data_IF_099469840443
#
_entry.id   IF_099469840443
#
_cell.length_a   1.000
_cell.length_b   1.000
_cell.length_c   1.000
_cell.angle_alpha   90.00
_cell.angle_beta   90.00
_cell.angle_gamma   90.00
#
_symmetry.space_group_name_H-M   'P 1'
#
loop_
_entity.id
_entity.type
_entity.pdbx_description
1 polymer ?
#
# COMPACT_ATOMS: atom_id res chain seq x y z
N UNK A 1 10.58 -89.48 25.28
CA UNK A 1 10.49 -88.57 24.38
C UNK A 1 9.78 -87.22 24.76
N UNK A 2 10.42 -86.26 24.77
CA UNK A 2 10.08 -84.76 24.65
C UNK A 2 9.58 -84.58 23.31
N UNK A 3 8.27 -83.87 23.13
CA UNK A 3 8.20 -83.10 21.65
C UNK A 3 8.09 -81.68 22.03
N UNK A 4 9.22 -80.83 21.47
CA UNK A 4 9.47 -79.54 21.41
C UNK A 4 8.46 -79.24 20.23
N UNK A 5 7.46 -78.61 20.34
CA UNK A 5 7.61 -77.50 19.61
C UNK A 5 7.34 -76.65 19.00
N UNK A 6 8.11 -76.46 17.96
CA UNK A 6 8.77 -75.01 17.31
C UNK A 6 7.58 -73.83 17.10
N UNK A 7 7.67 -72.78 17.50
CA UNK A 7 6.37 -71.49 16.73
C UNK A 7 7.29 -71.05 15.98
N UNK A 8 7.34 -71.01 14.70
CA UNK A 8 7.48 -70.40 13.49
C UNK A 8 6.92 -68.89 13.69
N UNK A 9 7.62 -67.76 13.99
CA UNK A 9 6.94 -66.63 13.95
C UNK A 9 7.41 -65.89 12.56
N UNK A 10 6.35 -65.83 11.70
CA UNK A 10 6.61 -64.69 10.35
C UNK A 10 6.97 -63.41 11.15
N UNK A 11 8.13 -62.92 10.62
CA UNK A 11 8.50 -61.22 10.89
C UNK A 11 7.36 -60.76 10.23
N UNK A 12 6.48 -59.93 11.02
CA UNK A 12 5.22 -59.35 10.65
C UNK A 12 6.38 -57.62 10.64
N UNK A 13 6.73 -57.22 9.76
CA UNK A 13 7.54 -55.90 9.25
C UNK A 13 6.60 -54.70 10.27
N UNK A 14 6.89 -53.90 11.11
CA UNK A 14 6.10 -52.89 11.70
C UNK A 14 6.18 -52.13 10.85
N UNK A 15 4.58 -51.86 10.00
CA UNK A 15 4.44 -50.39 9.20
C UNK A 15 4.40 -49.28 10.15
N UNK A 16 5.34 -48.32 10.38
CA UNK A 16 5.76 -47.14 10.83
C UNK A 16 4.96 -45.74 10.80
N UNK A 17 3.77 -46.23 10.95
CA UNK A 17 2.86 -45.24 11.19
C UNK A 17 3.51 -43.88 12.25
N UNK A 18 3.68 -43.29 11.79
CA UNK A 18 4.14 -41.79 12.27
C UNK A 18 3.41 -40.66 11.90
N UNK A 19 2.24 -40.52 13.19
CA UNK A 19 1.50 -40.04 12.80
C UNK A 19 1.93 -37.98 13.55
N UNK A 20 2.42 -37.54 12.21
CA UNK A 20 2.99 -36.07 12.19
C UNK A 20 1.79 -35.18 12.35
N UNK A 21 1.17 -35.02 13.65
CA UNK A 21 0.20 -34.24 13.68
C UNK A 21 0.50 -32.45 13.86
N UNK A 22 0.54 -32.10 12.54
CA UNK A 22 0.71 -30.84 12.83
C UNK A 22 -0.87 -29.94 13.06
N UNK A 23 -1.03 -29.28 13.96
CA UNK A 23 -2.25 -28.60 13.67
C UNK A 23 -2.14 -27.73 13.56
N UNK A 24 -2.63 -27.01 11.95
CA UNK A 24 -2.66 -25.35 11.31
C UNK A 24 -4.25 -25.09 12.05
N UNK A 25 -3.95 -24.15 13.11
CA UNK A 25 -5.82 -23.59 13.03
C UNK A 25 -5.55 -22.29 12.12
N UNK A 26 -6.26 -22.46 11.30
CA UNK A 26 -6.88 -21.44 10.14
C UNK A 26 -8.12 -21.13 11.15
N UNK A 27 -7.69 -19.95 11.88
CA UNK A 27 -8.28 -19.03 12.19
C UNK A 27 -9.63 -18.39 11.18
N UNK A 28 -10.69 -17.16 11.37
CA UNK A 28 -11.40 -16.86 10.28
C UNK A 28 -10.78 -16.05 9.67
N UNK A 29 -11.64 -15.74 8.45
CA UNK A 29 -10.91 -14.65 7.89
C UNK A 29 -10.89 -12.98 8.24
N UNK A 30 -9.47 -12.96 7.73
CA UNK A 30 -8.97 -11.70 8.47
C UNK A 30 -10.02 -10.70 7.80
N UNK A 31 -10.86 -10.20 8.97
CA UNK A 31 -11.59 -9.03 8.62
C UNK A 31 -10.68 -7.99 7.33
N UNK A 32 -11.66 -7.75 6.50
CA UNK A 32 -11.29 -6.54 5.48
C UNK A 32 -9.96 -5.58 6.31
N UNK A 33 -9.04 -5.08 5.65
CA UNK A 33 -7.83 -3.77 6.19
C UNK A 33 -8.42 -2.65 6.23
N UNK A 34 -8.19 -1.81 6.87
CA UNK A 34 -8.57 -0.56 7.11
C UNK A 34 -7.70 0.46 6.66
N UNK A 35 -7.80 0.54 5.23
CA UNK A 35 -7.24 1.39 4.26
C UNK A 35 -6.89 3.13 4.32
N UNK A 36 -6.09 3.52 4.90
CA UNK A 36 -5.94 5.18 4.50
C UNK A 36 -5.34 5.68 3.85
N UNK A 37 -5.73 5.55 2.54
CA UNK A 37 -5.24 6.71 1.23
C UNK A 37 -4.56 8.06 1.93
N UNK A 38 -3.42 8.46 2.09
CA UNK A 38 -2.51 9.50 2.74
C UNK A 38 -2.04 10.20 1.00
N UNK A 39 -2.64 11.29 0.41
CA UNK A 39 -2.50 11.53 -1.12
C UNK A 39 -1.78 12.92 -0.70
N UNK A 40 -0.84 12.66 -1.09
CA UNK A 40 0.23 14.53 -1.44
C UNK A 40 -0.57 15.28 -2.80
N UNK A 41 -1.00 16.44 -2.47
CA UNK A 41 -1.54 17.23 -3.13
C UNK A 41 -0.88 18.56 -3.14
N UNK A 42 0.97 18.89 -3.04
CA UNK A 42 1.94 19.25 -2.85
C UNK A 42 1.73 20.44 -4.32
N UNK A 43 2.63 21.58 -4.57
CA UNK A 43 2.66 21.80 -5.76
C UNK A 43 3.28 21.71 -6.76
N UNK A 44 4.16 20.66 -6.25
CA UNK A 44 4.60 19.41 -7.40
C UNK A 44 4.13 19.10 -8.58
N UNK A 45 2.76 18.31 -7.49
CA UNK A 45 2.01 17.32 -8.13
C UNK A 45 1.00 17.61 -9.16
N UNK A 46 1.22 19.13 -9.63
CA UNK A 46 0.27 19.63 -10.69
C UNK A 46 1.73 19.88 -11.71
N UNK A 47 2.78 19.78 -11.79
CA UNK A 47 3.64 19.77 -12.43
C UNK A 47 3.81 18.80 -13.60
N UNK A 48 4.12 18.94 -14.72
CA UNK A 48 3.72 18.09 -16.09
C UNK A 48 4.46 16.61 -15.54
N UNK A 49 4.46 15.42 -16.08
CA UNK A 49 4.89 14.11 -15.64
C UNK A 49 6.23 14.04 -16.66
N UNK A 50 5.89 14.96 -18.00
CA UNK A 50 6.69 14.91 -19.06
C UNK A 50 6.86 16.18 -19.46
N UNK A 51 7.63 16.96 -19.08
CA UNK A 51 7.71 18.38 -19.08
C UNK A 51 8.61 18.64 -20.65
N UNK A 52 9.31 17.47 -20.87
CA UNK A 52 9.23 17.59 -22.91
C UNK A 52 8.65 17.03 -23.36
N UNK A 53 7.28 16.70 -23.24
CA UNK A 53 6.28 16.21 -23.92
C UNK A 53 6.66 16.65 -25.60
N UNK A 54 6.69 16.08 -26.38
CA UNK A 54 6.62 16.57 -27.72
C UNK A 54 5.37 16.22 -28.88
N UNK A 55 4.05 16.53 -29.21
CA UNK A 55 2.85 15.99 -29.80
C UNK A 55 3.21 16.74 -30.89
N UNK A 56 2.87 15.75 -32.47
CA UNK A 56 3.17 16.76 -34.02
C UNK A 56 3.91 17.89 -33.63
N UNK A 57 5.64 18.03 -32.82
CA UNK A 57 6.58 18.35 -33.44
C UNK A 57 6.12 19.57 -32.57
N UNK A 58 4.69 19.97 -31.22
CA UNK A 58 5.10 20.68 -30.62
C UNK A 58 5.22 20.29 -29.21
N UNK A 59 5.56 20.90 -28.71
CA UNK A 59 6.05 21.45 -27.23
C UNK A 59 4.75 21.50 -26.34
N UNK A 60 3.86 19.97 -25.85
CA UNK A 60 2.75 20.41 -25.51
C UNK A 60 2.14 21.28 -23.88
N UNK A 61 3.34 20.83 -22.86
CA UNK A 61 3.53 21.82 -21.79
C UNK A 61 3.96 22.98 -21.52
N UNK A 62 4.14 23.67 -23.10
CA UNK A 62 4.49 24.73 -23.29
C UNK A 62 3.62 25.89 -23.48
N UNK A 63 3.07 26.91 -22.28
CA UNK A 63 2.07 28.19 -22.85
C UNK A 63 3.28 29.22 -23.79
N UNK A 64 1.79 30.30 -23.74
CA UNK A 64 2.79 31.50 -24.55
C UNK A 64 2.56 32.92 -23.66
N UNK A 65 3.31 33.72 -23.15
CA UNK A 65 3.44 35.00 -22.84
C UNK A 65 2.50 35.85 -23.95
N UNK A 66 1.96 36.70 -23.52
CA UNK A 66 1.77 37.91 -24.57
C UNK A 66 2.44 38.05 -25.28
N UNK A 67 4.10 38.33 -25.22
CA UNK A 67 5.05 38.46 -26.13
C UNK A 67 5.15 37.41 -27.32
N UNK A 68 4.85 36.22 -26.35
CA UNK A 68 4.97 34.67 -27.30
C UNK A 68 6.35 33.91 -26.95
N UNK A 69 6.53 34.40 -25.87
CA UNK A 69 7.40 34.00 -25.17
C UNK A 69 7.00 32.63 -24.39
N UNK A 70 7.61 31.06 -25.07
CA UNK A 70 7.20 30.22 -24.31
C UNK A 70 7.84 29.77 -22.69
N UNK A 71 6.60 29.56 -22.23
CA UNK A 71 7.12 29.04 -20.64
C UNK A 71 6.03 28.12 -20.05
N UNK A 72 6.83 27.11 -19.03
CA UNK A 72 6.06 25.77 -18.97
C UNK A 72 4.90 26.23 -18.20
N UNK A 73 3.93 25.19 -18.22
CA UNK A 73 2.40 25.08 -17.76
C UNK A 73 2.63 24.60 -15.96
N UNK A 74 2.34 25.40 -15.34
CA UNK A 74 2.56 25.75 -13.78
C UNK A 74 1.18 25.95 -12.80
N UNK A 75 2.02 26.42 -11.35
CA UNK A 75 0.52 26.95 -10.88
C UNK A 75 -0.12 27.98 -10.95
N UNK A 76 0.55 29.02 -11.51
CA UNK A 76 -0.29 30.76 -11.76
C UNK A 76 -0.49 29.99 -13.63
N UNK A 77 -0.43 29.26 -14.20
CA UNK A 77 -0.84 28.92 -15.82
C UNK A 77 -1.40 27.27 -16.02
N UNK A 78 -2.00 27.00 -15.14
CA UNK A 78 -2.36 25.36 -15.30
C UNK A 78 -1.89 24.93 -16.27
N UNK A 79 -1.53 23.53 -16.37
CA UNK A 79 -1.56 22.97 -17.53
C UNK A 79 -2.99 22.09 -18.04
N UNK A 80 -3.05 22.39 -19.05
CA UNK A 80 -4.11 21.20 -20.37
C UNK A 80 -4.14 20.13 -20.06
N UNK A 81 -4.50 19.53 -18.91
CA UNK A 81 -4.27 17.65 -18.53
C UNK A 81 -4.62 17.17 -19.71
N UNK A 82 -5.46 17.50 -20.68
CA UNK A 82 -5.45 16.71 -21.66
C UNK A 82 -4.96 16.55 -22.94
N UNK A 83 -3.93 17.48 -22.97
CA UNK A 83 -2.79 17.30 -23.86
C UNK A 83 -1.34 17.05 -22.88
N UNK A 84 -1.04 17.96 -21.74
CA UNK A 84 -0.03 17.67 -20.69
C UNK A 84 -0.46 17.25 -19.38
N UNK A 85 -0.35 15.84 -19.64
CA UNK A 85 -0.50 15.30 -18.39
C UNK A 85 0.39 15.71 -16.89
N UNK A 86 -0.14 16.25 -15.84
CA UNK A 86 0.41 16.46 -14.63
C UNK A 86 0.25 15.44 -14.12
N UNK A 87 1.81 15.08 -12.92
CA UNK A 87 1.30 14.18 -11.55
C UNK A 87 -0.09 14.10 -11.12
N UNK A 88 -0.45 15.08 -10.78
CA UNK A 88 -2.13 15.27 -9.98
C UNK A 88 -3.04 14.10 -10.96
N UNK A 89 -3.47 14.75 -11.93
CA UNK A 89 -4.07 14.24 -13.25
C UNK A 89 -3.96 12.59 -14.27
N UNK A 90 -2.76 12.39 -13.58
CA UNK A 90 -2.16 11.06 -14.07
C UNK A 90 -2.62 10.20 -12.45
N UNK A 91 -2.69 10.50 -11.42
CA UNK A 91 -3.01 10.12 -10.01
C UNK A 91 -4.50 10.14 -10.18
N UNK A 92 -4.94 10.82 -9.75
CA UNK A 92 -6.44 10.81 -10.46
C UNK A 92 -7.02 9.99 -11.64
N UNK A 93 -6.05 9.78 -12.94
CA UNK A 93 -6.69 8.81 -13.85
C UNK A 93 -6.76 7.35 -13.17
N UNK A 94 -5.38 7.18 -12.75
CA UNK A 94 -5.05 5.41 -12.15
C UNK A 94 -6.27 5.59 -10.76
N UNK A 95 -6.57 6.53 -10.01
CA UNK A 95 -7.33 6.03 -8.45
C UNK A 95 -8.40 4.85 -9.06
N UNK A 96 -9.32 6.38 -10.20
CA UNK A 96 -10.28 5.61 -10.56
C UNK A 96 -11.42 4.43 -10.77
N UNK A 97 -9.87 3.82 -11.65
CA UNK A 97 -9.91 1.80 -11.91
C UNK A 97 -9.69 1.20 -10.82
N UNK A 98 -8.84 1.80 -10.03
CA UNK A 98 -8.03 1.25 -8.87
C UNK A 98 -9.46 0.83 -7.82
N UNK A 99 -10.41 1.99 -7.58
CA UNK A 99 -11.01 2.21 -6.49
C UNK A 99 -12.26 1.18 -6.97
N UNK A 100 -12.57 1.45 -7.76
CA UNK A 100 -13.98 0.54 -9.11
C UNK A 100 -13.49 -1.01 -8.63
N UNK A 101 -12.13 -1.50 -8.71
CA UNK A 101 -11.90 -2.64 -9.01
C UNK A 101 -11.45 -3.40 -7.28
N UNK A 102 -10.96 -2.40 -6.70
CA UNK A 102 -10.62 -2.82 -5.37
C UNK A 102 -11.38 -2.69 -4.06
N UNK A 103 -12.12 -1.71 -4.39
CA UNK A 103 -13.25 -1.13 -3.18
C UNK A 103 -13.89 -2.13 -2.49
N UNK A 104 -14.76 -3.32 -2.94
CA UNK A 104 -15.11 -4.20 -2.30
C UNK A 104 -13.47 -5.02 -1.29
N UNK A 105 -12.73 -4.93 -1.47
CA UNK A 105 -11.84 -5.69 -0.94
C UNK A 105 -11.10 -4.95 0.20
N UNK A 106 -11.38 -3.48 0.87
CA UNK A 106 -10.95 -2.98 2.00
C UNK A 106 -11.72 -2.28 2.46
N UNK A 107 -11.55 -1.12 3.16
CA UNK A 107 -12.27 -0.39 4.06
C UNK A 107 -11.44 1.09 3.49
N UNK A 108 -11.83 1.88 2.48
CA UNK A 108 -10.76 3.15 1.93
C UNK A 108 -11.43 3.80 2.95
N UNK A 109 -10.71 4.85 3.35
CA UNK A 109 -10.40 6.27 4.04
C UNK A 109 -9.40 7.07 2.79
N UNK A 110 -9.86 8.59 3.00
CA UNK A 110 -9.02 9.33 2.11
C UNK A 110 -8.60 10.49 2.96
N UNK A 111 -7.81 10.86 3.25
CA UNK A 111 -6.74 12.10 3.53
C UNK A 111 -5.78 12.77 2.68
N UNK A 112 -5.56 14.18 2.55
CA UNK A 112 -4.72 14.67 1.97
C UNK A 112 -3.82 15.24 2.36
N UNK A 113 -2.26 15.47 2.45
CA UNK A 113 -1.39 16.64 2.34
C UNK A 113 -1.25 17.51 1.33
N UNK A 114 -0.26 18.62 1.45
CA UNK A 114 -0.83 19.80 2.68
C UNK A 114 -2.20 20.04 3.00
N UNK A 115 -2.46 20.41 4.54
CA UNK A 115 -4.27 20.79 4.13
C UNK A 115 -4.59 22.07 2.89
N UNK A 116 -5.19 22.25 3.14
CA UNK A 116 -5.33 22.94 1.93
C UNK A 116 -5.07 24.51 2.23
N UNK A 117 -4.66 25.62 1.71
CA UNK A 117 -4.52 26.64 2.63
C UNK A 117 -5.94 27.09 2.52
N UNK A 118 -5.72 28.50 2.67
CA UNK A 118 -7.57 29.44 3.00
C UNK A 118 -7.69 29.95 1.46
N UNK A 119 -9.09 30.04 1.05
CA UNK A 119 -9.39 30.26 -0.17
C UNK A 119 -9.25 31.56 -0.45
N UNK A 120 -9.31 32.62 1.17
CA UNK A 120 -9.17 33.97 0.87
C UNK A 120 -7.97 34.80 1.66
N UNK A 121 -7.58 35.88 1.31
CA UNK A 121 -6.49 36.47 2.04
C UNK A 121 -5.19 36.07 1.99
N UNK A 122 -3.79 36.58 2.40
CA UNK A 122 -2.67 36.39 1.90
C UNK A 122 -2.11 34.51 2.81
N UNK A 123 -1.76 33.83 1.95
CA UNK A 123 -0.68 32.13 2.37
C UNK A 123 0.00 32.78 2.89
N UNK A 124 0.37 31.83 4.23
CA UNK A 124 1.91 31.97 4.77
C UNK A 124 2.40 30.78 4.14
N UNK A 125 3.99 31.01 4.60
CA UNK A 125 4.59 29.79 4.45
C UNK A 125 4.29 28.73 5.35
N UNK A 126 3.68 29.24 6.61
CA UNK A 126 3.33 27.85 7.18
C UNK A 126 1.99 27.10 7.21
N UNK A 127 1.23 28.02 6.59
CA UNK A 127 -0.18 27.56 5.40
C UNK A 127 0.00 26.63 4.53
N UNK A 128 1.18 26.62 3.86
CA UNK A 128 1.37 25.84 2.32
C UNK A 128 2.51 24.91 2.95
N UNK A 129 2.66 24.92 4.26
CA UNK A 129 3.46 23.77 5.20
C UNK A 129 2.57 23.00 5.99
N UNK A 130 1.20 23.42 6.00
CA UNK A 130 -0.08 23.00 6.51
C UNK A 130 0.46 20.67 7.05
N UNK A 131 0.86 20.18 7.68
CA UNK A 131 0.19 18.69 7.40
C UNK A 131 -1.09 18.63 7.32
N UNK A 132 -1.57 17.54 7.45
CA UNK A 132 -2.43 17.02 6.91
C UNK A 132 -3.29 17.02 8.04
N UNK A 133 -4.19 17.81 8.53
CA UNK A 133 -5.71 17.90 9.50
C UNK A 133 -6.44 17.31 9.11
N UNK A 134 -7.56 18.13 10.42
CA UNK A 134 -9.02 17.60 10.36
C UNK A 134 -10.10 17.28 9.40
N UNK A 135 -10.62 17.22 9.45
CA UNK A 135 -11.78 17.51 8.29
C UNK A 135 -12.35 18.92 8.01
N UNK A 136 -12.39 19.92 9.12
CA UNK A 136 -12.94 20.88 8.88
C UNK A 136 -11.64 21.48 8.23
N UNK A 137 -10.35 20.93 8.90
CA UNK A 137 -9.37 22.22 7.72
C UNK A 137 -9.22 21.16 6.27
N UNK A 138 -10.20 20.74 5.88
CA UNK A 138 -10.21 20.22 4.35
C UNK A 138 -9.08 19.05 3.82
N UNK A 139 -8.40 18.66 4.73
CA UNK A 139 -7.67 17.56 4.68
C UNK A 139 -8.15 15.84 4.64
N UNK A 140 -9.07 15.68 5.81
CA UNK A 140 -9.79 13.94 5.64
C UNK A 140 -10.86 14.76 4.61
N UNK A 141 -10.87 13.83 4.01
CA UNK A 141 -11.90 13.76 2.51
C UNK A 141 -12.69 12.92 2.43
N UNK A 142 -12.55 11.82 3.26
CA UNK A 142 -13.43 10.53 3.34
C UNK A 142 -12.50 10.00 4.61
N UNK A 143 -13.67 9.11 5.47
CA UNK A 143 -13.29 8.75 6.66
C UNK A 143 -12.73 7.13 6.66
N UNK A 144 -12.39 6.07 7.49
CA UNK A 144 -12.98 4.99 6.66
C UNK A 144 -14.20 4.64 7.32
N UNK A 145 -14.51 3.69 7.08
CA UNK A 145 -16.24 3.21 6.91
C UNK A 145 -15.78 1.80 7.95
N UNK A 146 -16.15 1.94 9.07
CA UNK A 146 -15.76 1.55 10.25
C UNK A 146 -17.14 0.08 10.58
N UNK A 147 -18.14 0.85 10.24
CA UNK A 147 -19.86 0.22 10.15
C UNK A 147 -19.74 -0.49 8.91
N UNK A 148 -19.12 -0.81 7.96
CA UNK A 148 -19.43 -0.95 6.82
C UNK A 148 -18.59 -2.88 6.23
N UNK A 149 -18.85 -3.71 5.90
CA UNK A 149 -18.06 -4.60 5.65
C UNK A 149 -18.47 -5.56 4.46
N UNK A 150 -19.77 -5.56 3.92
CA UNK A 150 -20.30 -5.97 2.64
C UNK A 150 -19.61 -5.41 1.79
N UNK A 151 -19.50 -6.55 0.42
CA UNK A 151 -18.92 -6.56 -0.58
C UNK A 151 -19.75 -5.35 -1.60
N UNK A 152 -21.04 -5.23 -1.89
CA UNK A 152 -21.51 -3.84 -2.29
C UNK A 152 -21.68 -3.22 -1.53
N UNK A 153 -21.47 -2.71 -0.54
CA UNK A 153 -21.70 -1.38 0.33
C UNK A 153 -20.04 -0.58 0.56
N UNK A 154 -19.01 -1.63 0.59
CA UNK A 154 -17.79 -0.76 0.40
C UNK A 154 -17.56 -0.53 -0.85
N UNK A 155 -18.06 -1.23 -2.23
CA UNK A 155 -18.01 -1.12 -3.60
C UNK A 155 -18.07 0.38 -3.60
N UNK A 156 -19.40 0.85 -3.33
CA UNK A 156 -20.04 2.25 -3.18
C UNK A 156 -19.48 3.14 -2.44
N UNK A 157 -19.37 2.78 -0.90
CA UNK A 157 -18.32 3.83 -0.37
C UNK A 157 -17.16 3.99 -0.67
N UNK A 158 -16.34 3.09 -1.86
CA UNK A 158 -15.19 3.38 -2.21
C UNK A 158 -15.38 4.35 -4.03
N UNK A 159 -16.69 4.48 -4.23
CA UNK A 159 -17.06 5.25 -5.37
C UNK A 159 -17.55 6.79 -4.72
N UNK A 160 -17.75 6.93 -3.72
CA UNK A 160 -17.47 8.27 -3.08
C UNK A 160 -16.82 8.87 -2.74
N UNK A 161 -15.94 7.53 -2.04
CA UNK A 161 -13.70 7.98 -1.99
C UNK A 161 -13.94 8.29 -3.24
N UNK A 162 -13.65 7.97 -4.25
CA UNK A 162 -13.22 8.26 -5.30
C UNK A 162 -13.65 9.40 -5.77
N UNK A 163 -14.49 9.95 -6.09
CA UNK A 163 -15.40 11.49 -6.25
C UNK A 163 -15.26 12.34 -5.12
N UNK A 164 -14.88 11.93 -4.14
CA UNK A 164 -14.08 12.85 -3.77
C UNK A 164 -12.61 13.22 -3.73
N UNK A 165 -12.14 12.19 -4.56
CA UNK A 165 -10.71 12.53 -4.75
C UNK A 165 -10.91 13.24 -6.16
N UNK A 166 -11.65 13.20 -7.61
CA UNK A 166 -11.63 13.89 -8.45
C UNK A 166 -12.52 15.02 -8.40
N UNK A 167 -13.08 15.50 -7.17
CA UNK A 167 -13.94 16.66 -7.62
C UNK A 167 -12.30 17.83 -6.76
N UNK A 168 -11.00 17.75 -6.75
CA UNK A 168 -10.05 18.06 -6.68
C UNK A 168 -9.97 18.36 -7.93
N UNK A 169 -9.89 19.88 -8.28
CA UNK A 169 -9.59 20.50 -9.22
C UNK A 169 -7.86 20.47 -9.70
N UNK A 170 -7.81 20.53 -10.82
CA UNK A 170 -6.09 20.25 -11.57
C UNK A 170 -5.68 21.53 -11.88
N UNK A 171 -6.20 22.75 -11.45
CA UNK A 171 -5.95 23.98 -11.87
C UNK A 171 -7.30 24.92 -10.55
N UNK A 172 -6.45 26.26 -10.55
CA UNK A 172 -7.56 27.24 -10.10
C UNK A 172 -7.37 26.82 -8.15
N UNK A 173 -8.71 27.70 -7.72
CA UNK A 173 -9.24 27.57 -6.04
C UNK A 173 -9.05 25.79 -5.66
N UNK A 174 -8.32 25.50 -4.57
CA UNK A 174 -8.30 23.98 -4.09
C UNK A 174 -7.86 23.60 -4.96
N UNK A 175 -6.69 23.51 -5.99
CA UNK A 175 -6.06 22.44 -6.83
C UNK A 175 -4.69 21.83 -5.40
N UNK A 176 -4.20 21.05 -6.05
CA UNK A 176 -2.95 20.94 -5.28
C UNK A 176 -2.10 21.87 -5.18
N UNK A 177 -1.33 22.14 -3.87
CA UNK A 177 -0.66 23.24 -3.97
C UNK A 177 0.28 23.15 -2.52
N UNK A 178 1.49 23.82 -2.04
CA UNK A 178 1.94 23.75 -1.23
C UNK A 178 3.04 23.03 -1.17
N UNK A 179 3.92 22.89 0.15
CA UNK A 179 5.18 21.67 0.16
C UNK A 179 4.56 20.37 0.82
N UNK A 180 5.49 19.67 0.95
CA UNK A 180 5.14 18.52 1.13
C UNK A 180 5.66 17.46 2.53
N UNK A 181 4.64 17.99 3.67
CA UNK A 181 4.72 18.45 5.09
C UNK A 181 4.43 16.81 5.19
N UNK A 182 5.32 15.43 4.79
CA UNK A 182 5.18 14.06 5.02
C UNK A 182 4.85 13.73 6.27
N UNK A 183 6.25 13.44 7.03
CA UNK A 183 6.54 13.10 8.47
C UNK A 183 5.48 13.43 9.29
N UNK A 184 4.87 14.91 9.25
CA UNK A 184 3.55 15.56 10.52
C UNK A 184 2.13 14.52 10.05
N UNK A 185 2.55 14.52 8.24
CA UNK A 185 1.01 13.85 7.95
C UNK A 185 0.82 12.61 7.83
N UNK A 186 2.04 11.72 7.93
CA UNK A 186 1.99 10.48 8.75
C UNK A 186 1.71 10.34 9.95
N UNK A 187 2.31 11.08 11.26
CA UNK A 187 1.43 11.29 12.36
C UNK A 187 0.07 11.21 12.48
N UNK A 188 -0.43 12.56 12.02
CA UNK A 188 -2.17 12.71 11.52
C UNK A 188 -2.61 11.23 11.18
N UNK A 189 -2.36 10.74 10.16
CA UNK A 189 -3.01 9.69 9.69
C UNK A 189 -3.05 8.49 10.28
N UNK A 190 -2.18 8.40 11.33
CA UNK A 190 -1.64 7.14 12.26
C UNK A 190 -2.96 7.63 13.09
N UNK A 191 -3.76 8.70 13.65
CA UNK A 191 -5.04 9.40 14.48
C UNK A 191 -6.48 8.85 13.47
N UNK A 192 -6.16 8.44 12.46
CA UNK A 192 -7.47 7.69 11.78
C UNK A 192 -7.50 6.41 11.75
N UNK A 193 -6.61 5.41 12.29
CA UNK A 193 -6.51 4.48 11.74
C UNK A 193 -6.74 3.89 13.23
N UNK A 194 -6.71 2.61 14.01
CA UNK A 194 -6.60 1.29 14.51
C UNK A 194 -5.44 1.25 15.06
N UNK A 195 -4.58 1.55 16.47
CA UNK A 195 -3.25 0.89 16.42
C UNK A 195 -3.22 -0.07 17.37
N UNK A 196 -2.38 -1.18 16.88
CA UNK A 196 -2.28 -2.35 17.41
C UNK A 196 -3.62 -2.98 17.28
N UNK A 197 -3.98 -2.87 16.41
CA UNK A 197 -5.44 -3.81 15.95
C UNK A 197 -5.26 -5.21 15.87
N UNK A 198 -5.46 -5.93 16.26
CA UNK A 198 -5.41 -7.53 15.96
C UNK A 198 -6.62 -8.33 15.47
N UNK A 199 -7.67 -7.36 14.95
CA UNK A 199 -8.77 -7.81 13.98
C UNK A 199 -8.60 -7.61 12.96
N UNK A 200 -8.12 -6.29 12.22
CA UNK A 200 -7.79 -5.46 10.79
C UNK A 200 -6.62 -5.46 10.64
N UNK A 201 -5.97 -5.93 9.90
CA UNK A 201 -4.47 -4.97 9.14
C UNK A 201 -4.67 -3.20 8.76
N UNK A 202 -4.51 -2.86 9.72
CA UNK A 202 -4.05 -0.99 9.28
C UNK A 202 -3.10 -0.77 8.60
N UNK A 203 -3.47 -0.03 7.21
CA UNK A 203 -2.83 0.65 6.38
C UNK A 203 -2.40 1.33 6.19
N UNK A 204 -1.97 2.27 5.37
CA UNK A 204 -1.21 3.70 4.73
C UNK A 204 -0.78 3.80 3.64
N UNK A 205 -1.44 3.91 2.73
CA UNK A 205 -1.06 4.09 1.30
C UNK A 205 -0.76 5.41 0.93
N UNK A 206 0.63 5.95 1.11
CA UNK A 206 1.29 6.87 0.85
C UNK A 206 1.65 6.70 -0.53
N UNK A 207 0.99 8.18 -1.13
CA UNK A 207 0.94 8.48 -2.76
C UNK A 207 1.80 9.94 -2.83
N UNK A 208 2.69 10.08 -3.41
CA UNK A 208 3.75 11.15 -3.43
C UNK A 208 4.96 11.28 -4.40
N UNK A 209 5.29 12.26 -4.62
CA UNK A 209 6.37 12.09 -5.76
C UNK A 209 7.52 12.16 -5.01
N UNK A 210 8.07 12.06 -3.84
CA UNK A 210 8.89 11.66 -3.00
C UNK A 210 10.15 12.44 -2.71
N UNK A 211 9.49 14.02 -2.44
CA UNK A 211 10.45 15.09 -1.67
C UNK A 211 10.02 15.52 -0.67
N UNK A 212 9.70 14.62 0.57
CA UNK A 212 9.09 15.31 1.67
C UNK A 212 10.19 16.43 2.31
N UNK A 213 9.72 18.11 2.38
CA UNK A 213 9.67 19.00 2.87
C UNK A 213 8.74 19.47 4.01
N UNK A 214 8.66 21.22 4.13
CA UNK A 214 7.86 21.94 4.88
C UNK A 214 7.94 21.85 6.69
N UNK A 215 9.18 20.37 7.25
CA UNK A 215 9.74 20.02 8.44
C UNK A 215 10.39 21.85 8.95
N UNK A 216 9.87 22.59 9.79
CA UNK A 216 10.31 23.27 10.29
C UNK A 216 11.68 23.23 11.56
N UNK A 217 11.00 22.25 12.37
CA UNK A 217 11.88 21.19 13.11
C UNK A 217 13.03 20.42 12.60
N UNK A 218 13.18 20.68 10.59
CA UNK A 218 14.19 19.74 9.95
C UNK A 218 15.81 19.93 11.30
N UNK A 219 16.18 18.46 11.28
CA UNK A 219 17.21 18.47 12.51
C UNK A 219 18.56 19.54 11.08
N UNK A 220 18.42 19.05 9.65
CA UNK A 220 19.61 19.91 9.11
C UNK A 220 18.74 21.90 8.73
N UNK A 221 19.58 22.21 8.08
CA UNK A 221 18.93 24.07 7.76
C UNK A 221 20.16 24.35 6.94
N UNK A 222 19.38 25.66 6.13
CA UNK A 222 20.19 26.27 4.93
C UNK A 222 22.27 25.94 5.30
N UNK A 223 22.51 26.17 6.46
CA UNK A 223 24.33 26.14 6.36
C UNK A 223 24.38 24.65 6.65
N UNK A 224 24.11 23.47 6.61
CA UNK A 224 24.13 22.28 6.20
C UNK A 224 24.38 21.45 5.24
N UNK A 225 25.40 20.71 5.05
CA UNK A 225 26.15 20.01 3.52
C UNK A 225 24.73 19.16 3.55
N UNK A 226 24.58 18.77 4.60
CA UNK A 226 23.06 17.72 4.72
C UNK A 226 21.87 18.06 4.08
N UNK A 227 21.86 19.64 4.28
CA UNK A 227 20.41 20.43 3.99
C UNK A 227 20.67 19.75 2.29
N UNK A 228 19.75 19.22 1.37
CA UNK A 228 19.59 18.93 0.12
C UNK A 228 18.41 19.87 -0.14
N UNK A 229 18.68 21.03 -1.05
CA UNK A 229 17.10 22.17 -0.81
C UNK A 229 16.17 21.27 -1.89
N UNK A 230 15.14 21.34 -1.95
CA UNK A 230 13.59 20.62 -2.46
C UNK A 230 13.23 21.68 -3.21
N UNK A 231 13.62 23.34 -2.87
CA UNK A 231 12.68 24.37 -3.61
C UNK A 231 13.44 24.58 -5.01
N UNK A 232 12.73 25.23 -5.63
CA UNK A 232 13.29 25.62 -7.07
C UNK A 232 13.75 26.97 -7.20
N UNK A 233 13.94 27.61 -5.88
CA UNK A 233 14.32 28.93 -5.66
C UNK A 233 15.25 28.54 -4.30
N UNK A 234 16.79 28.18 -4.81
CA UNK A 234 17.65 27.57 -4.06
C UNK A 234 17.60 28.57 -2.89
N UNK A 235 17.97 29.64 -3.11
CA UNK A 235 18.48 30.76 -1.77
C UNK A 235 17.14 30.78 -1.24
N UNK A 236 16.24 30.41 -1.21
CA UNK A 236 14.65 30.39 0.23
C UNK A 236 15.56 29.31 1.40
N UNK A 237 16.75 28.04 0.90
CA UNK A 237 17.10 27.05 1.73
C UNK A 237 18.30 28.00 2.31
N UNK A 238 18.91 28.87 1.84
CA UNK A 238 20.88 29.35 2.26
C UNK A 238 20.52 30.47 3.05
N UNK A 239 19.14 31.40 2.99
CA UNK A 239 18.85 32.77 3.70
C UNK A 239 18.15 32.89 4.77
N UNK A 240 18.99 32.58 5.58
CA UNK A 240 19.01 32.36 7.72
C UNK A 240 17.80 33.41 7.82
N UNK A 241 16.96 34.14 7.10
CA UNK A 241 15.60 35.43 7.49
C UNK A 241 14.61 34.39 6.76
N UNK A 242 15.09 33.77 5.40
CA UNK A 242 14.01 32.90 4.96
C UNK A 242 12.92 31.83 6.01
N UNK A 243 11.86 31.77 5.65
CA UNK A 243 10.87 31.44 6.49
C UNK A 243 11.15 29.63 6.19
N UNK A 244 11.63 29.24 4.85
CA UNK A 244 12.10 28.05 4.03
C UNK A 244 13.61 27.95 4.11
N UNK A 245 14.03 28.50 5.74
CA UNK A 245 15.57 27.99 5.70
C UNK A 245 16.19 26.95 6.48
N UNK A 246 14.99 26.04 7.29
CA UNK A 246 15.02 24.74 7.46
C UNK A 246 14.08 23.58 6.67
N UNK A 247 12.43 24.77 6.55
CA UNK A 247 11.47 24.09 5.74
C UNK A 247 11.85 23.40 4.59
N UNK A 248 12.64 23.68 3.53
CA UNK A 248 12.91 23.48 2.42
C UNK A 248 14.02 22.53 2.17
N UNK A 249 14.59 21.81 3.07
CA UNK A 249 15.54 21.00 3.49
C UNK A 249 14.78 19.72 3.08
N UNK A 250 15.54 18.76 2.67
CA UNK A 250 14.61 17.20 2.18
C UNK A 250 14.45 16.86 3.24
N UNK A 251 13.14 16.48 4.21
CA UNK A 251 12.57 15.73 5.42
C UNK A 251 13.07 14.34 5.77
N UNK A 252 13.86 13.38 4.96
CA UNK A 252 14.30 12.20 4.96
C UNK A 252 13.77 11.83 6.24
N UNK A 253 14.45 12.01 7.45
CA UNK A 253 15.04 11.14 8.90
C UNK A 253 13.71 11.08 9.55
N UNK A 254 13.19 12.81 9.18
CA UNK A 254 11.38 12.59 10.47
C UNK A 254 10.37 11.64 9.13
N UNK A 255 10.42 11.56 8.18
CA UNK A 255 9.78 11.22 7.27
C UNK A 255 9.83 9.42 7.37
N UNK A 256 11.32 8.97 7.72
CA UNK A 256 11.80 7.64 8.40
C UNK A 256 11.04 7.35 9.44
N UNK A 257 11.55 7.88 10.08
CA UNK A 257 11.63 8.21 11.96
C UNK A 257 9.74 7.92 11.96
N UNK A 258 8.31 8.11 10.82
CA UNK A 258 7.70 8.65 11.33
C UNK A 258 6.72 7.45 11.01
N UNK A 259 7.24 6.54 9.47
CA UNK A 259 7.06 5.20 9.33
C UNK A 259 7.08 3.84 10.20
N UNK A 260 8.34 4.17 10.71
CA UNK A 260 8.78 3.19 11.66
C UNK A 260 8.04 2.81 13.27
N UNK A 261 7.31 4.68 13.20
CA UNK A 261 6.50 4.79 14.49
C UNK A 261 5.39 4.07 14.46
N UNK A 262 4.82 4.14 12.98
CA UNK A 262 3.71 3.17 12.16
C UNK A 262 3.56 2.14 12.81
N UNK A 263 4.50 1.41 12.21
CA UNK A 263 4.88 -0.02 11.75
C UNK A 263 4.98 -0.52 13.71
N UNK A 264 5.51 0.03 14.15
CA UNK A 264 5.82 -0.04 15.62
C UNK A 264 4.49 0.16 16.56
N UNK A 265 3.22 0.37 16.01
CA UNK A 265 1.71 0.31 16.44
C UNK A 265 1.06 0.05 15.44
N UNK A 266 2.06 -1.01 14.91
CA UNK A 266 1.10 -2.57 13.69
C UNK A 266 0.56 -1.77 12.61
N UNK A 267 1.05 -0.48 12.42
CA UNK A 267 0.41 0.29 10.80
C UNK A 267 1.72 -0.27 10.15
N UNK A 268 1.14 -0.86 8.72
CA UNK A 268 2.17 -0.87 7.88
C UNK A 268 1.97 0.64 6.65
N UNK A 269 2.76 0.77 6.35
CA UNK A 269 3.06 1.78 5.51
C UNK A 269 3.04 1.19 3.93
N UNK A 270 2.40 1.45 3.02
CA UNK A 270 2.47 1.33 1.52
C UNK A 270 3.42 2.68 1.00
N UNK A 271 4.34 2.56 0.40
CA UNK A 271 4.74 3.81 -0.23
C UNK A 271 4.59 3.52 -2.01
N UNK A 272 4.34 4.65 -2.33
CA UNK A 272 3.91 5.10 -3.78
C UNK A 272 4.69 5.80 -4.55
N UNK A 273 5.70 6.02 -4.97
CA UNK A 273 6.51 7.49 -5.57
C UNK A 273 6.07 7.35 -6.87
N UNK A 274 5.33 8.85 -7.21
CA UNK A 274 5.15 9.10 -8.52
C UNK A 274 5.92 9.93 -9.34
N UNK A 275 6.25 10.00 -10.72
CA UNK A 275 6.74 11.10 -11.43
C UNK A 275 8.40 10.69 -11.60
N UNK A 276 9.10 11.81 -11.95
CA UNK A 276 10.64 10.94 -12.70
C UNK A 276 11.30 11.27 -11.97
N UNK A 277 11.07 12.01 -11.24
CA UNK A 277 12.08 12.30 -9.94
C UNK A 277 11.55 11.11 -8.52
N UNK A 278 11.10 10.34 -8.92
CA UNK A 278 11.14 9.26 -8.34
C UNK A 278 12.14 8.01 -8.74
N UNK A 279 13.00 8.03 -10.01
CA UNK A 279 13.88 7.00 -10.80
C UNK A 279 15.26 7.88 -10.35
N UNK A 280 15.49 8.88 -9.95
CA UNK A 280 16.80 9.78 -9.59
C UNK A 280 17.26 10.99 -8.74
N UNK A 281 17.90 11.23 -8.95
CA UNK A 281 18.34 12.29 -7.24
C UNK A 281 17.56 11.59 -6.47
N UNK A 282 17.36 12.33 -5.10
CA UNK A 282 17.40 11.89 -3.46
C UNK A 282 16.07 10.92 -3.63
N UNK A 283 14.64 11.33 -4.31
CA UNK A 283 13.63 10.91 -4.12
C UNK A 283 13.75 9.06 -3.96
N UNK A 284 14.43 7.97 -4.90
CA UNK A 284 14.50 6.87 -4.55
C UNK A 284 14.94 6.43 -2.99
N UNK A 285 16.06 7.45 -3.08
CA UNK A 285 16.73 7.01 -1.37
C UNK A 285 15.69 7.15 -0.48
N UNK A 286 15.16 8.08 -0.27
CA UNK A 286 14.18 8.34 0.99
C UNK A 286 12.86 7.31 0.65
N UNK A 287 12.56 7.06 -0.24
CA UNK A 287 11.26 6.82 -1.00
C UNK A 287 11.29 5.39 -0.32
N UNK A 288 12.67 4.44 -0.97
CA UNK A 288 13.13 2.85 -0.31
C UNK A 288 13.39 3.18 1.18
N UNK A 289 13.76 3.64 1.53
CA UNK A 289 14.06 3.78 3.30
C UNK A 289 12.62 3.91 3.70
N UNK A 290 11.89 5.02 3.68
CA UNK A 290 10.31 4.69 4.12
C UNK A 290 9.38 3.58 3.87
N UNK A 291 9.76 2.80 2.68
CA UNK A 291 9.04 1.51 2.32
C UNK A 291 9.83 0.45 3.39
N UNK A 292 11.19 0.27 3.41
CA UNK A 292 11.86 -0.58 4.02
C UNK A 292 11.54 -0.45 5.92
N UNK A 293 11.20 0.45 6.38
CA UNK A 293 10.82 0.58 7.76
C UNK A 293 9.25 0.86 8.10
N UNK A 294 8.54 1.29 7.20
CA UNK A 294 7.09 1.15 6.90
C UNK A 294 6.70 -0.50 7.00
N UNK A 295 7.16 -1.37 6.69
CA UNK A 295 6.62 -2.77 7.02
C UNK A 295 5.81 -3.55 5.51
N UNK A 296 6.04 -2.81 4.52
CA UNK A 296 5.55 -3.25 3.82
C UNK A 296 6.31 -2.87 1.88
N UNK A 297 7.56 -2.97 2.06
CA UNK A 297 8.79 -3.07 1.07
C UNK A 297 8.22 -4.09 -0.23
N UNK A 298 8.52 -4.24 -1.00
CA UNK A 298 8.63 -5.01 -2.56
C UNK A 298 9.78 -5.82 -1.98
N UNK A 299 9.50 -7.20 -1.62
CA UNK A 299 10.59 -8.14 -1.14
C UNK A 299 11.20 -8.89 -2.82
N UNK A 300 11.97 -10.11 -2.52
CA UNK A 300 12.71 -10.37 -3.35
C UNK A 300 13.33 -11.96 -2.83
N UNK A 301 12.98 -12.97 -3.56
CA UNK A 301 14.26 -13.88 -3.53
C UNK A 301 15.05 -14.05 -4.66
N UNK A 302 15.01 -13.34 -5.82
CA UNK A 302 15.70 -13.85 -6.92
C UNK A 302 15.14 -11.59 -7.70
N UNK A 303 16.48 -11.44 -8.90
CA UNK A 303 16.00 -10.28 -9.32
C UNK A 303 14.65 -10.23 -10.62
N UNK A 304 14.34 -11.42 -10.88
CA UNK A 304 13.08 -11.57 -11.81
C UNK A 304 11.64 -11.12 -10.70
N UNK A 305 11.74 -11.38 -9.58
CA UNK A 305 10.80 -10.73 -8.60
C UNK A 305 10.80 -9.44 -8.47
N UNK A 306 11.31 -8.90 -9.00
CA UNK A 306 11.65 -7.35 -8.92
C UNK A 306 11.21 -6.54 -10.14
N UNK A 307 10.56 -7.42 -11.41
CA UNK A 307 10.58 -6.77 -12.62
C UNK A 307 11.61 -6.01 -13.21
N UNK A 308 11.13 -6.17 -14.15
CA UNK A 308 12.61 -5.41 -15.26
C UNK A 308 13.25 -3.69 -14.61
N UNK A 309 14.18 -3.56 -14.96
CA UNK A 309 15.25 -2.57 -14.43
C UNK A 309 15.40 -2.72 -13.17
N UNK A 310 15.60 -3.42 -12.32
CA UNK A 310 15.19 -3.50 -10.96
C UNK A 310 16.27 -4.75 -10.50
N UNK A 311 16.72 -5.06 -9.33
CA UNK A 311 17.39 -5.94 -9.09
C UNK A 311 16.74 -6.72 -7.83
N UNK A 312 17.23 -7.73 -7.26
CA UNK A 312 17.15 -8.38 -5.89
C UNK A 312 18.30 -8.13 -5.05
N UNK A 313 18.69 -7.71 -3.59
CA UNK A 313 19.23 -7.89 -3.33
C UNK A 313 19.02 -9.13 -2.30
N UNK A 314 19.65 -9.91 -2.15
CA UNK A 314 19.24 -11.06 -1.91
C UNK A 314 19.72 -11.07 -0.47
N UNK A 315 20.87 -10.10 0.13
CA UNK A 315 21.02 -10.54 1.66
C UNK A 315 20.04 -9.97 2.77
N UNK A 316 19.39 -9.21 1.56
CA UNK A 316 18.25 -8.14 2.83
C UNK A 316 17.12 -8.64 2.42
N UNK A 317 16.58 -9.88 1.43
CA UNK A 317 15.83 -10.03 0.73
C UNK A 317 14.73 -8.69 0.16
N UNK A 318 15.15 -7.99 -0.43
CA UNK A 318 14.70 -6.79 -0.97
C UNK A 318 14.88 -6.31 -2.27
N UNK A 319 13.65 -5.67 -3.05
CA UNK A 319 14.33 -5.34 -4.08
C UNK A 319 14.70 -3.84 -4.32
N UNK A 320 15.94 -3.71 -5.24
CA UNK A 320 16.28 -2.31 -5.11
C UNK A 320 16.02 -0.77 -5.18
N UNK A 321 14.13 -1.15 -5.88
CA UNK A 321 13.02 -0.09 -5.60
C UNK A 321 12.56 -0.95 -4.47
N UNK A 322 12.60 -0.85 -3.11
CA UNK A 322 11.78 -1.41 -2.32
C UNK A 322 10.35 -0.40 -2.03
N UNK A 323 10.31 0.73 -2.62
CA UNK A 323 8.73 1.33 -2.92
C UNK A 323 8.19 0.95 -4.46
N UNK A 324 7.11 1.31 -4.54
CA UNK A 324 6.19 1.15 -5.58
C UNK A 324 6.72 2.38 -6.34
N UNK A 325 7.10 2.14 -7.51
CA UNK A 325 7.51 3.08 -8.26
C UNK A 325 5.99 3.33 -9.40
N UNK A 326 5.79 4.55 -10.24
CA UNK A 326 4.95 5.03 -11.15
C UNK A 326 5.32 6.08 -11.41
N UNK A 327 6.06 6.19 -12.88
CA UNK A 327 6.41 7.15 -14.20
C UNK A 327 5.07 8.01 -14.67
N UNK A 328 3.94 6.97 -14.62
CA UNK A 328 2.76 7.48 -15.39
C UNK A 328 1.39 6.71 -14.93
N UNK A 329 0.26 7.02 -15.34
CA UNK A 329 -0.87 6.44 -15.06
C UNK A 329 -1.02 4.78 -15.01
N UNK A 330 -0.14 4.47 -16.13
CA UNK A 330 -0.15 2.78 -16.36
C UNK A 330 0.50 2.04 -15.70
N UNK A 331 1.39 2.55 -15.05
CA UNK A 331 2.62 2.08 -13.87
C UNK A 331 1.90 2.24 -12.73
N UNK A 332 1.37 3.61 -12.04
CA UNK A 332 0.61 3.35 -11.24
C UNK A 332 -0.23 2.80 -11.06
N UNK A 333 -1.54 2.26 -12.10
CA UNK A 333 -2.61 1.26 -12.23
C UNK A 333 -2.04 -0.29 -11.63
N UNK A 334 -0.96 -0.57 -12.36
CA UNK A 334 0.04 -1.74 -12.29
C UNK A 334 0.59 -1.93 -10.32
N UNK A 335 0.83 -0.64 -9.98
CA UNK A 335 1.38 -1.03 -8.38
C UNK A 335 0.65 -0.85 -7.89
N UNK A 336 -0.45 -0.10 -7.76
CA UNK A 336 -2.01 -0.76 -7.45
C UNK A 336 -2.68 -1.66 -7.10
N UNK A 337 -2.74 -1.98 -8.26
CA UNK A 337 -3.50 -3.71 -8.41
C UNK A 337 -2.19 -4.45 -7.79
N UNK A 338 -0.88 -4.62 -8.27
CA UNK A 338 -0.07 -5.29 -6.99
C UNK A 338 -0.04 -5.13 -5.88
N UNK A 339 -0.34 -4.23 -5.36
CA UNK A 339 -0.84 -3.89 -3.57
C UNK A 339 -2.32 -4.71 -3.60
N UNK A 340 -3.03 -4.19 -4.49
CA UNK A 340 -4.62 -4.73 -3.87
C UNK A 340 -4.49 -6.75 -4.06
N UNK A 341 -3.69 -6.76 -4.77
CA UNK A 341 -3.05 -8.46 -4.61
C UNK A 341 -2.65 -9.25 -3.38
N UNK A 342 -2.33 -8.09 -3.30
CA UNK A 342 -1.06 -8.54 -1.89
C UNK A 342 -2.00 -7.79 -0.59
N UNK A 343 -2.39 -7.07 -0.90
CA UNK A 343 -3.87 -6.58 0.64
C UNK A 343 -4.46 -7.97 0.96
N UNK A 344 -5.05 -8.67 -0.06
CA UNK A 344 -6.27 -9.46 -0.21
C UNK A 344 -6.02 -10.57 0.61
N UNK A 345 -7.60 -10.47 1.71
CA UNK A 345 -7.49 -12.05 2.49
C UNK A 345 -7.72 -13.18 1.40
N UNK A 346 -6.52 -13.41 1.86
CA UNK A 346 -6.32 -15.24 1.14
C UNK A 346 -7.65 -15.70 0.86
N UNK A 347 -7.36 -16.44 -0.14
CA UNK A 347 -8.43 -18.25 -0.76
C UNK A 347 -8.87 -18.53 0.45
N UNK A 348 -9.99 -18.13 1.09
CA UNK A 348 -10.86 -18.57 2.19
C UNK A 348 -11.37 -20.17 1.83
N UNK A 349 -11.27 -20.44 0.92
CA UNK A 349 -11.70 -21.96 0.40
C UNK A 349 -10.64 -22.62 -0.01
N UNK A 350 -9.43 -22.29 0.29
CA UNK A 350 -8.30 -22.92 -0.10
C UNK A 350 -7.07 -22.85 0.79
N UNK A 351 -6.90 -24.28 2.15
CA UNK A 351 -5.96 -24.07 2.80
C UNK A 351 -4.52 -25.07 2.22
N UNK A 352 -3.69 -24.37 2.04
CA UNK A 352 -2.45 -24.63 1.30
C UNK A 352 -1.81 -25.76 1.88
N UNK A 353 -1.16 -26.59 1.94
CA UNK A 353 -0.26 -27.64 2.19
C UNK A 353 1.33 -27.50 1.48
N UNK A 354 2.38 -27.34 2.82
CA UNK A 354 3.67 -27.32 1.86
C UNK A 354 3.19 -28.84 1.54
N UNK A 355 4.31 -29.01 -0.11
CA UNK A 355 4.95 -30.25 -0.93
C UNK A 355 5.08 -31.35 0.26
N UNK A 356 6.03 -31.00 1.75
CA UNK A 356 5.89 -31.30 2.59
C UNK A 356 4.45 -32.02 3.38
N UNK A 357 4.04 -31.66 3.32
CA UNK A 357 2.37 -31.80 4.60
C UNK A 357 1.47 -32.55 3.42
N UNK A 358 1.46 -32.57 2.27
CA UNK A 358 0.83 -33.09 1.38
C UNK A 358 0.76 -34.48 1.61
N UNK A 359 -0.39 -35.07 1.88
CA UNK A 359 -0.45 -36.49 1.59
C UNK A 359 -0.78 -36.92 0.44
N UNK A 360 -0.01 -38.48 0.09
CA UNK A 360 -0.27 -39.99 -1.18
C UNK A 360 -1.97 -39.65 -1.07
N UNK A 361 -3.02 -39.53 -0.20
CA UNK A 361 -4.35 -40.35 -0.46
C UNK A 361 -5.14 -39.17 0.92
N UNK A 362 -6.30 -38.58 -0.05
CA UNK A 362 -7.18 -37.33 0.44
C UNK A 362 -8.03 -38.27 1.79
N UNK A 363 -8.06 -40.08 1.83
CA UNK A 363 -8.65 -40.60 2.94
C UNK A 363 -7.73 -40.08 3.79
N UNK A 364 -6.54 -39.54 3.95
CA UNK A 364 -5.10 -39.11 5.01
C UNK A 364 -5.44 -37.89 5.75
N UNK A 365 -6.41 -36.90 4.71
CA UNK A 365 -6.91 -35.46 5.31
C UNK A 365 -8.06 -35.63 6.35
N UNK A 366 -8.05 -35.40 7.38
CA UNK A 366 -9.18 -34.98 8.79
C UNK A 366 -9.17 -33.41 8.25
N UNK A 367 -10.59 -32.71 7.91
CA UNK A 367 -11.15 -31.62 8.42
C UNK A 367 -11.91 -31.52 9.21
N UNK A 368 -11.70 -30.49 10.52
CA UNK A 368 -12.89 -29.85 11.33
C UNK A 368 -12.81 -28.22 10.66
N UNK A 369 -14.47 -28.08 10.95
CA UNK A 369 -15.54 -26.69 10.69
C UNK A 369 -16.03 -26.61 11.81
N UNK A 370 -15.65 -25.50 13.16
CA UNK A 370 -16.30 -24.61 14.02
C UNK A 370 -15.84 -26.35 15.40
N UNK A 371 -15.14 -27.26 15.23
CA UNK A 371 -14.56 -28.29 15.75
C UNK A 371 -15.55 -29.63 15.54
N UNK A 372 -16.20 -29.54 14.63
CA UNK A 372 -16.93 -30.56 13.92
C UNK A 372 -16.51 -30.83 12.68
N UNK A 373 -16.20 -32.51 12.56
CA UNK A 373 -15.56 -33.29 11.38
C UNK A 373 -16.30 -33.11 10.45
N UNK A 374 -15.29 -32.93 9.16
CA UNK A 374 -16.46 -32.16 7.76
C UNK A 374 -15.32 -33.82 6.77
N UNK A 375 -16.43 -34.55 6.11
CA UNK A 375 -16.09 -35.43 5.32
C UNK A 375 -15.94 -34.90 4.08
N UNK A 376 -15.02 -35.43 3.20
CA UNK A 376 -14.45 -34.65 1.85
C UNK A 376 -15.98 -34.89 0.82
N UNK A 377 -16.56 -34.31 0.32
CA UNK A 377 -17.57 -34.08 -0.49
C UNK A 377 -17.75 -33.23 -1.61
N UNK A 378 -18.46 -32.80 -2.76
CA UNK A 378 -18.78 -31.38 -3.74
C UNK A 378 -18.98 -30.69 -2.72
N UNK A 379 -19.56 -30.66 -2.02
CA UNK A 379 -20.58 -29.43 -0.78
C UNK A 379 -19.58 -29.27 0.17
N UNK A 380 -18.42 -29.73 0.12
CA UNK A 380 -17.25 -29.54 1.95
C UNK A 380 -16.12 -29.32 1.36
N UNK A 381 -15.42 -29.98 1.00
CA UNK A 381 -13.82 -29.72 0.58
C UNK A 381 -13.23 -31.12 -0.15
N UNK A 382 -12.25 -30.98 -1.06
CA UNK A 382 -11.39 -31.89 -1.78
C UNK A 382 -10.16 -31.82 -1.30
N UNK A 383 -9.58 -32.48 -1.82
CA UNK A 383 -7.20 -32.35 -1.35
C UNK A 383 -6.81 -32.02 -3.10
N UNK A 384 -6.71 -31.17 -3.30
CA UNK A 384 -6.31 -30.85 -4.55
C UNK A 384 -4.34 -30.45 -4.94
N UNK A 385 -3.89 -30.33 -5.84
CA UNK A 385 -2.20 -30.36 -5.80
C UNK A 385 -2.39 -28.72 -5.12
N UNK A 386 -1.57 -29.09 -3.72
CA UNK A 386 -0.90 -27.66 -3.00
C UNK A 386 -1.87 -27.65 -2.06
N UNK A 387 -2.90 -28.07 -1.88
CA UNK A 387 -3.89 -27.80 -0.09
C UNK A 387 -5.09 -28.44 -0.44
N UNK A 388 -5.84 -28.39 0.72
CA UNK A 388 -7.55 -28.63 0.69
C UNK A 388 -8.24 -27.52 0.16
N UNK A 389 -9.17 -27.94 -0.77
CA UNK A 389 -9.60 -26.66 -1.43
C UNK A 389 -11.11 -27.15 -0.94
N UNK A 390 -11.96 -25.79 -0.03
CA UNK A 390 -13.96 -26.05 0.33
C UNK A 390 -14.31 -25.63 -0.99
N UNK A 391 -15.63 -26.64 -0.46
CA UNK A 391 -16.62 -26.19 -1.84
C UNK A 391 -17.86 -26.17 -1.45
N UNK A 392 -19.48 -25.42 -2.53
CA UNK A 392 -20.68 -25.63 -1.50
C UNK A 392 -20.25 -24.82 -0.53
N UNK A 393 -21.32 -25.44 0.41
CA UNK A 393 -21.92 -25.02 1.74
C UNK A 393 -21.02 -24.52 2.85
N UNK A 394 -19.45 -25.22 2.83
CA UNK A 394 -18.24 -25.40 3.24
C UNK A 394 -17.73 -23.96 3.18
N UNK A 395 -17.19 -23.95 1.92
CA UNK A 395 -16.82 -22.78 0.82
C UNK A 395 -17.80 -21.46 1.63
N UNK A 396 -19.29 -21.38 1.44
CA UNK A 396 -19.94 -20.41 1.81
C UNK A 396 -19.92 -19.72 3.33
N UNK A 397 -19.67 -21.22 3.95
CA UNK A 397 -19.58 -20.58 5.51
C UNK A 397 -18.37 -20.21 5.79
N UNK A 398 -17.72 -20.32 5.42
CA UNK A 398 -15.83 -19.78 5.33
C UNK A 398 -15.82 -18.43 4.63
N UNK A 399 -16.66 -18.06 3.55
CA UNK A 399 -16.33 -16.51 3.24
C UNK A 399 -17.08 -16.00 4.04
N UNK A 400 -18.60 -16.51 4.47
CA UNK A 400 -19.34 -15.43 5.36
C UNK A 400 -18.33 -15.74 7.21
N UNK A 401 -17.64 -15.70 7.16
CA UNK A 401 -17.10 -16.03 8.36
C UNK A 401 -16.15 -14.67 8.66
N UNK A 402 -16.37 -14.01 10.36
CA UNK A 402 -15.96 -12.44 10.47
C UNK A 402 -15.21 -13.03 11.19
N UNK A 403 -14.53 -11.58 12.29
CA UNK A 403 -13.65 -12.29 13.51
C UNK A 403 -14.52 -12.29 14.30
N UNK A 404 -16.12 -11.18 14.84
CA UNK A 404 -17.00 -11.71 15.87
C UNK A 404 -17.86 -12.79 15.46
N UNK A 405 -17.71 -13.47 14.63
CA UNK A 405 -18.41 -14.83 14.37
C UNK A 405 -17.63 -15.71 13.72
N UNK A 406 -16.33 -16.18 14.57
CA UNK A 406 -15.38 -16.64 13.63
C UNK A 406 -15.85 -17.96 13.38
N UNK A 407 -15.42 -18.85 11.83
CA UNK A 407 -15.14 -20.45 11.50
C UNK A 407 -13.91 -20.56 11.36
N UNK A 408 -14.21 -21.78 12.46
CA UNK A 408 -12.69 -22.17 13.15
C UNK A 408 -12.62 -23.65 11.83
N UNK A 409 -11.05 -23.56 11.06
CA UNK A 409 -10.86 -24.84 10.21
C UNK A 409 -9.55 -25.16 11.17
N UNK A 410 -9.46 -26.61 10.98
CA UNK A 410 -8.87 -27.65 11.33
C UNK A 410 -8.35 -28.27 9.90
N UNK A 411 -7.01 -28.33 9.98
CA UNK A 411 -6.90 -29.72 8.51
C UNK A 411 -5.66 -30.02 9.11
N UNK A 412 -5.84 -31.65 9.65
CA UNK A 412 -4.84 -32.71 9.66
C UNK A 412 -4.54 -33.20 8.62
N UNK A 413 -3.13 -33.50 8.14
CA UNK A 413 -2.70 -34.43 7.20
C UNK A 413 -1.85 -35.97 7.65
N UNK A 414 -2.37 -36.75 7.73
CA UNK A 414 -1.62 -37.81 8.06
C UNK A 414 -0.36 -38.52 6.91
N UNK A 415 0.87 -38.89 7.27
CA UNK A 415 1.58 -39.46 6.87
C UNK A 415 1.49 -41.09 6.97
N UNK A 416 1.95 -41.81 6.00
CA UNK A 416 3.21 -43.09 5.94
C UNK A 416 4.41 -42.73 5.74
N UNK A 417 5.00 -42.93 6.62
CA UNK A 417 6.27 -42.73 6.42
C UNK A 417 7.15 -44.21 5.70
#
# INVERSE_FOLDING_TARGET
MAGCQTYDFEPVDPLAIAQTTKETVIAARKSKPDVMLLVDISASMTKPVNKDLVVNGTRVCDLRDDDGTPFMCEDKYPCDTSKCPTRWSELQGAMGPFLAESGKLVRFGLTTYPAPPPSTGTVTPAQLCAPAASLEDGSVRALIPKDLDSDDALQDYANEVNAELQAIPNGGVGRPQGGTPTSASLQFASTLLTPNSEDRDQIIILLTDGLPNCNDKNEYDGTSAECRCTLETLSQCTDSFSPYFKRGCLDKNASVTAVSALKASKISTIVIGFGAETSAGDGPSVLNEMAREGGFARTCKASIDCGTGDTCDVGTGFCGRSFYQAGNREELAAALKSISEAIQPGEPCFTPLEQSQLPSDEKLIVVYIDGERTLAGPDTWSLESGGVRFTGSACAKLEASRPEAPVSVEVRAIRQL
#
